data_IF_930345567927
#
_entry.id   IF_930345567927
#
_cell.length_a   1.000
_cell.length_b   1.000
_cell.length_c   1.000
_cell.angle_alpha   90.00
_cell.angle_beta   90.00
_cell.angle_gamma   90.00
#
_symmetry.space_group_name_H-M   'P 1'
#
loop_
_entity.id
_entity.type
_entity.pdbx_description
1 polymer ?
#
# COMPACT_ATOMS: atom_id res chain seq x y z
N UNK A 1 32.93 -14.86 3.79
CA UNK A 1 31.69 -15.02 5.19
C UNK A 1 30.52 -15.00 4.26
N UNK A 2 29.49 -15.82 4.62
CA UNK A 2 27.87 -15.97 4.19
C UNK A 2 27.90 -14.27 4.65
N UNK A 3 26.54 -13.49 4.52
CA UNK A 3 26.37 -12.68 5.12
C UNK A 3 25.54 -13.68 6.12
N UNK A 4 25.62 -12.92 7.41
CA UNK A 4 24.66 -12.53 8.80
C UNK A 4 23.43 -13.13 8.05
N UNK A 5 22.92 -13.66 7.75
CA UNK A 5 20.98 -13.77 7.12
C UNK A 5 20.45 -14.24 8.87
N UNK A 6 19.13 -12.83 9.08
CA UNK A 6 18.53 -13.09 10.30
C UNK A 6 17.29 -13.50 9.54
N UNK A 7 16.32 -14.16 9.97
CA UNK A 7 14.79 -13.92 10.02
C UNK A 7 13.89 -14.10 10.99
N UNK A 8 13.15 -13.15 10.62
CA UNK A 8 12.34 -12.33 11.67
C UNK A 8 11.09 -12.79 10.87
N UNK A 9 10.30 -13.33 11.95
CA UNK A 9 8.49 -12.96 11.04
C UNK A 9 7.72 -11.86 11.51
N UNK A 10 6.67 -11.90 10.67
CA UNK A 10 5.94 -10.75 10.71
C UNK A 10 4.87 -11.74 11.66
N UNK A 11 4.08 -10.87 12.34
CA UNK A 11 2.99 -11.88 13.02
C UNK A 11 2.04 -11.74 11.89
N UNK A 12 1.16 -12.80 11.96
CA UNK A 12 -0.17 -13.03 10.93
C UNK A 12 -1.29 -12.11 11.56
N UNK A 13 -1.93 -11.08 11.22
CA UNK A 13 -3.30 -10.94 11.59
C UNK A 13 -4.60 -11.14 11.79
N UNK A 14 -4.30 -11.88 10.12
CA UNK A 14 -5.65 -12.56 9.15
C UNK A 14 -5.53 -13.87 8.81
N UNK A 15 -6.36 -14.34 8.27
CA UNK A 15 -6.53 -15.64 7.21
C UNK A 15 -6.04 -15.61 6.16
N UNK A 16 -5.63 -14.29 5.30
CA UNK A 16 -4.54 -14.37 3.98
C UNK A 16 -3.71 -12.80 4.28
N UNK A 17 -2.65 -12.96 3.92
CA UNK A 17 -1.44 -11.66 3.81
C UNK A 17 -1.13 -11.37 2.38
N UNK A 18 -1.02 -10.48 1.61
CA UNK A 18 -0.72 -10.87 0.27
C UNK A 18 -0.24 -8.96 0.38
N UNK A 19 0.78 -9.07 -0.86
CA UNK A 19 1.53 -7.91 -1.36
C UNK A 19 1.81 -6.72 -0.37
N UNK A 20 2.69 -7.35 0.69
CA UNK A 20 3.87 -6.43 1.33
C UNK A 20 4.34 -5.79 0.32
N UNK A 21 4.92 -4.70 1.39
CA UNK A 21 5.84 -3.33 1.26
C UNK A 21 6.69 -3.05 2.22
N UNK A 22 7.84 -2.28 2.28
CA UNK A 22 8.68 -2.50 3.24
C UNK A 22 9.32 -0.65 3.20
N UNK A 23 9.14 -0.12 3.70
CA UNK A 23 9.98 0.64 4.17
C UNK A 23 11.06 1.04 5.07
N UNK A 24 12.52 1.42 5.09
CA UNK A 24 13.12 1.48 5.75
C UNK A 24 13.10 2.86 6.59
N UNK A 25 13.24 3.33 7.88
CA UNK A 25 13.59 4.83 8.22
C UNK A 25 14.66 5.22 8.29
N UNK A 26 15.08 6.59 8.35
CA UNK A 26 16.59 6.77 8.42
C UNK A 26 16.91 6.40 10.02
N UNK A 27 16.45 5.89 11.19
CA UNK A 27 16.76 5.73 12.54
C UNK A 27 16.71 4.20 12.22
N UNK A 28 17.20 3.48 11.22
CA UNK A 28 16.81 2.19 10.47
C UNK A 28 15.63 1.07 11.23
N UNK A 29 14.97 1.86 11.52
CA UNK A 29 13.55 1.12 12.06
C UNK A 29 12.98 0.74 10.12
N UNK A 30 12.38 -0.59 10.49
CA UNK A 30 11.54 -0.83 8.76
C UNK A 30 10.24 -0.86 9.56
N UNK A 31 9.55 -0.76 8.78
CA UNK A 31 7.90 -0.64 8.55
C UNK A 31 7.60 -1.65 7.45
N UNK A 32 6.41 -2.50 7.71
CA UNK A 32 6.17 -3.41 6.64
C UNK A 32 4.77 -2.94 6.60
N UNK A 33 3.85 -2.93 5.46
CA UNK A 33 3.00 -3.01 5.51
C UNK A 33 2.30 -4.09 4.37
N UNK A 34 0.83 -4.58 4.03
CA UNK A 34 0.57 -5.46 3.62
C UNK A 34 -1.25 -5.52 3.90
N UNK A 35 -1.64 -5.88 2.45
CA UNK A 35 -3.35 -6.29 2.94
C UNK A 35 -3.87 -7.57 3.72
N UNK A 36 -4.49 -7.94 4.45
CA UNK A 36 -4.88 -9.17 4.91
C UNK A 36 -6.42 -9.08 5.54
N UNK A 37 -6.95 -9.94 5.25
CA UNK A 37 -8.36 -10.22 5.66
C UNK A 37 -8.81 -11.60 5.19
N UNK A 38 -10.03 -11.93 5.14
CA UNK A 38 -10.89 -13.63 5.02
C UNK A 38 -9.98 -14.61 3.35
N UNK A 39 -10.27 -13.10 2.54
CA UNK A 39 -10.01 -13.61 1.02
C UNK A 39 -10.40 -12.19 0.63
N UNK A 40 -9.05 -12.07 -0.55
CA UNK A 40 -8.45 -11.33 -1.32
C UNK A 40 -9.80 -10.82 -2.58
N UNK A 41 -9.66 -9.72 -2.43
CA UNK A 41 -10.67 -8.47 -3.10
C UNK A 41 -12.30 -8.38 -1.89
N UNK A 42 -12.34 -9.02 -0.74
CA UNK A 42 -13.85 -9.09 -0.14
C UNK A 42 -13.61 -7.31 0.30
N UNK A 43 -14.65 -6.76 1.56
CA UNK A 43 -14.46 -5.78 1.82
C UNK A 43 -13.93 -5.65 2.90
N UNK A 44 -13.90 -7.11 3.65
CA UNK A 44 -13.11 -7.01 5.07
C UNK A 44 -11.40 -7.26 5.07
N UNK A 45 -10.64 -7.00 3.43
CA UNK A 45 -9.59 -6.50 3.18
C UNK A 45 -9.47 -5.38 3.71
N UNK A 46 -8.08 -5.44 5.07
CA UNK A 46 -7.71 -4.44 5.51
C UNK A 46 -6.20 -3.70 5.03
N UNK A 47 -5.53 -2.70 5.38
CA UNK A 47 -4.03 -2.20 5.38
C UNK A 47 -3.66 -2.92 6.71
N UNK A 48 -2.60 -3.61 6.57
CA UNK A 48 -1.95 -3.77 8.52
C UNK A 48 -0.41 -3.24 7.72
N UNK A 49 -0.03 -3.06 9.22
CA UNK A 49 1.11 -2.30 9.47
C UNK A 49 1.63 -2.49 10.43
N UNK A 50 3.35 -3.65 10.73
CA UNK A 50 3.88 -3.70 12.08
C UNK A 50 5.45 -3.07 11.62
N UNK A 51 5.92 -2.54 12.83
CA UNK A 51 7.73 -2.20 12.80
C UNK A 51 8.26 -2.88 13.31
N UNK A 52 9.76 -2.98 12.71
CA UNK A 52 10.46 -3.36 13.55
C UNK A 52 11.90 -2.72 13.56
N UNK A 53 11.68 -2.62 15.46
CA UNK A 53 13.18 -1.56 15.72
C UNK A 53 14.56 -2.20 15.40
N UNK A 54 15.24 -1.29 15.39
CA UNK A 54 16.76 -1.44 15.52
C UNK A 54 17.27 -2.67 16.46
N UNK A 55 17.63 -3.98 15.78
CA UNK A 55 18.51 -4.63 17.41
C UNK A 55 16.79 -5.61 17.77
N UNK A 56 15.92 -5.26 17.23
CA UNK A 56 14.74 -6.08 17.96
C UNK A 56 14.72 -7.01 17.62
N UNK A 57 14.52 -8.46 18.46
CA UNK A 57 14.56 -9.59 18.20
C UNK A 57 12.77 -9.76 17.47
N UNK A 58 12.00 -8.70 17.26
CA UNK A 58 10.32 -9.51 16.87
C UNK A 58 9.82 -7.89 16.46
N UNK A 59 8.90 -8.07 15.49
CA UNK A 59 8.18 -6.97 15.10
C UNK A 59 6.95 -6.52 15.79
N UNK A 60 6.91 -5.60 16.13
CA UNK A 60 5.34 -5.10 16.86
C UNK A 60 3.87 -6.13 16.44
N UNK A 61 3.27 -6.20 17.59
CA UNK A 61 1.93 -6.40 17.46
C UNK A 61 0.90 -5.78 16.03
N UNK A 62 0.56 -6.15 14.64
CA UNK A 62 0.37 -5.63 13.40
C UNK A 62 -1.11 -4.48 13.89
N UNK A 63 -0.95 -3.38 13.27
CA UNK A 63 -2.01 -2.64 13.27
C UNK A 63 -2.64 -2.47 12.31
N UNK A 64 -4.05 -2.33 12.07
CA UNK A 64 -5.15 -2.57 11.31
C UNK A 64 -5.45 -0.53 10.96
N UNK A 65 -4.85 -0.28 9.70
CA UNK A 65 -4.72 1.16 9.62
C UNK A 65 -5.77 1.50 8.20
N UNK A 66 -6.08 0.90 7.70
CA UNK A 66 -7.70 1.16 6.95
C UNK A 66 -8.61 -0.07 7.11
N UNK A 67 -9.60 0.58 7.11
CA UNK A 67 -11.15 -0.34 6.65
C UNK A 67 -12.34 0.76 5.93
N UNK A 68 -12.66 0.01 5.00
CA UNK A 68 -13.86 0.26 4.52
C UNK A 68 -14.97 -0.62 4.45
N UNK A 69 -16.23 -0.69 4.84
CA UNK A 69 -17.39 -1.52 4.87
C UNK A 69 -18.00 -2.51 3.55
N UNK A 70 -17.56 -1.37 2.54
CA UNK A 70 -18.15 -1.79 1.29
C UNK A 70 -16.71 -2.01 -0.23
N UNK A 71 -15.50 -1.85 0.43
CA UNK A 71 -14.26 -2.13 -0.45
C UNK A 71 -13.53 -2.28 0.24
N UNK A 72 -12.72 -3.20 -0.77
CA UNK A 72 -11.20 -4.25 -0.55
C UNK A 72 -10.32 -3.06 -0.84
N UNK A 73 -9.24 -2.85 0.66
CA UNK A 73 -7.82 -2.91 0.62
C UNK A 73 -6.92 -2.74 0.12
N UNK A 74 -6.18 -2.68 -0.87
CA UNK A 74 -5.18 -3.53 -1.13
C UNK A 74 -3.87 -2.83 -1.50
N UNK A 75 -2.95 -3.44 -2.37
CA UNK A 75 -1.48 -3.33 -2.38
C UNK A 75 -1.17 -2.11 -1.92
N UNK A 76 -0.96 -2.00 -0.66
CA UNK A 76 -0.33 -0.20 0.38
C UNK A 76 0.91 -0.77 -0.56
N UNK A 77 1.41 0.27 -0.32
CA UNK A 77 2.87 1.39 -0.62
C UNK A 77 3.06 2.31 0.19
N UNK A 78 4.46 2.23 1.12
CA UNK A 78 4.68 3.31 1.75
C UNK A 78 5.67 3.90 0.91
N UNK A 79 5.57 5.31 1.09
CA UNK A 79 6.48 6.67 0.43
C UNK A 79 7.07 7.61 1.63
N UNK A 80 8.77 7.82 1.57
CA UNK A 80 8.51 8.82 2.66
C UNK A 80 8.56 9.84 1.35
N UNK A 81 8.19 11.25 2.32
CA UNK A 81 8.49 12.23 1.36
C UNK A 81 9.63 12.97 2.01
N UNK A 82 10.38 13.59 0.55
CA UNK A 82 11.33 14.05 0.61
C UNK A 82 12.04 15.66 1.79
N UNK A 83 10.43 16.12 1.69
CA UNK A 83 10.51 17.16 1.79
C UNK A 83 10.36 17.44 3.71
N UNK A 84 9.48 17.01 3.95
CA UNK A 84 9.10 16.82 5.67
C UNK A 84 9.78 15.59 5.97
N UNK A 85 10.17 14.74 5.15
CA UNK A 85 10.10 12.93 5.98
C UNK A 85 9.07 12.43 6.45
N UNK A 86 7.60 12.75 6.29
CA UNK A 86 6.23 12.35 6.38
C UNK A 86 6.01 10.80 5.83
N UNK A 87 5.82 10.34 6.40
CA UNK A 87 5.43 8.76 5.68
C UNK A 87 4.03 8.75 4.81
N UNK A 88 3.42 8.37 3.42
CA UNK A 88 2.59 8.52 2.99
C UNK A 88 2.56 6.94 2.35
N UNK A 89 1.38 6.43 3.27
CA UNK A 89 0.70 5.39 2.72
C UNK A 89 -0.26 5.27 2.09
N UNK A 90 0.01 4.77 0.31
CA UNK A 90 -0.76 4.79 -0.50
C UNK A 90 -1.61 3.12 -1.14
N UNK A 91 -2.53 3.45 -1.12
CA UNK A 91 -3.10 1.68 -1.79
C UNK A 91 -4.49 2.00 -1.85
N UNK A 92 -4.78 1.13 -3.20
CA UNK A 92 -6.11 1.11 -3.83
C UNK A 92 -7.18 0.69 -2.90
N UNK A 93 -8.51 1.24 -3.49
CA UNK A 93 -9.43 1.01 -2.82
C UNK A 93 -10.29 -0.06 -4.01
N UNK A 94 -10.83 -0.96 -4.38
CA UNK A 94 -11.46 -1.33 -4.78
C UNK A 94 -13.13 -2.35 -4.87
N UNK A 95 -14.06 -2.48 -5.77
CA UNK A 95 -15.10 -2.65 -5.27
C UNK A 95 -15.23 -4.38 -5.55
N UNK A 96 -15.19 -5.46 -4.45
CA UNK A 96 -15.26 -6.89 -4.20
C UNK A 96 -14.47 -7.16 -5.84
N UNK A 97 -13.19 -7.14 -5.69
CA UNK A 97 -12.61 -7.55 -6.69
C UNK A 97 -12.65 -7.05 -8.52
N UNK A 98 -13.71 -5.89 -8.72
CA UNK A 98 -14.09 -5.18 -9.64
C UNK A 98 -12.79 -4.07 -9.70
N UNK A 99 -11.76 -3.71 -10.44
CA UNK A 99 -10.46 -2.78 -10.49
C UNK A 99 -10.31 -1.88 -11.40
N UNK A 100 -11.39 -1.55 -12.35
CA UNK A 100 -12.13 -0.64 -13.58
C UNK A 100 -12.82 0.23 -12.17
N UNK A 101 -13.44 0.35 -11.21
CA UNK A 101 -13.61 1.27 -10.41
C UNK A 101 -13.18 1.56 -9.65
N UNK A 102 -11.12 1.35 -9.32
CA UNK A 102 -10.33 1.09 -8.32
C UNK A 102 -9.98 2.52 -8.31
N UNK A 103 -8.97 3.02 -7.16
CA UNK A 103 -8.97 4.17 -6.86
C UNK A 103 -7.81 4.08 -5.51
N UNK A 104 -6.89 5.16 -5.47
CA UNK A 104 -5.93 5.02 -5.11
C UNK A 104 -6.22 6.37 -3.78
N UNK A 105 -5.98 6.02 -2.48
CA UNK A 105 -5.78 6.45 -1.41
C UNK A 105 -5.07 6.76 -0.76
N UNK A 106 -4.91 7.69 -0.05
CA UNK A 106 -3.42 8.31 0.81
C UNK A 106 -3.75 8.36 2.31
N UNK A 107 -3.14 7.82 3.29
CA UNK A 107 -2.75 8.58 4.87
C UNK A 107 -1.71 9.00 5.33
N UNK A 108 -1.67 10.24 5.31
CA UNK A 108 0.26 10.62 6.00
C UNK A 108 0.30 10.73 7.21
N UNK A 109 1.68 10.40 7.99
CA UNK A 109 2.31 10.11 9.28
C UNK A 109 3.40 11.15 9.22
N UNK A 110 2.90 11.96 10.10
CA UNK A 110 3.80 12.88 10.92
C UNK A 110 5.22 12.09 12.04
N UNK A 111 4.64 11.08 12.38
CA UNK A 111 5.88 10.84 13.36
C UNK A 111 6.43 9.10 13.25
N UNK A 112 6.83 9.17 11.89
CA UNK A 112 7.54 8.02 11.42
C UNK A 112 6.45 6.57 11.62
N UNK A 113 5.14 6.60 11.06
CA UNK A 113 4.29 5.70 10.87
C UNK A 113 3.32 5.18 12.27
N UNK A 114 3.44 6.15 13.42
CA UNK A 114 2.81 5.70 15.01
C UNK A 114 1.64 6.05 14.57
N UNK A 115 1.41 7.26 14.15
CA UNK A 115 -0.15 8.01 13.51
C UNK A 115 -0.35 7.94 12.66
N UNK A 116 -1.83 7.89 11.98
CA UNK A 116 -1.79 8.15 10.43
C UNK A 116 -3.35 9.18 10.41
N UNK A 117 -3.04 9.82 9.44
CA UNK A 117 -4.21 11.09 8.98
C UNK A 117 -5.40 9.92 8.86
N UNK A 118 -6.36 10.31 8.94
CA UNK A 118 -8.13 10.29 7.58
C UNK A 118 -7.44 10.33 6.46
N UNK A 119 -7.88 9.08 5.75
CA UNK A 119 -7.53 8.64 4.34
C UNK A 119 -8.18 9.73 3.56
N UNK A 120 -7.76 10.41 2.28
CA UNK A 120 -8.04 10.67 1.03
C UNK A 120 -7.84 10.30 -0.14
N UNK A 121 -8.50 10.52 -1.41
CA UNK A 121 -8.23 10.46 -2.39
C UNK A 121 -7.11 10.94 -3.11
N UNK A 122 -6.00 9.89 -3.36
CA UNK A 122 -4.90 10.86 -3.88
C UNK A 122 -5.02 11.85 -5.45
N UNK A 123 -5.93 11.24 -6.36
CA UNK A 123 -6.63 11.58 -7.65
C UNK A 123 -7.78 11.87 -7.57
N UNK A 124 -8.47 12.68 -6.86
CA UNK A 124 -10.17 12.81 -6.52
C UNK A 124 -11.09 12.47 -7.93
N UNK A 125 -10.42 12.75 -9.10
CA UNK A 125 -11.46 12.20 -10.24
C UNK A 125 -10.52 11.24 -11.36
N UNK A 126 -9.90 10.55 -10.67
CA UNK A 126 -9.38 9.51 -11.05
C UNK A 126 -9.99 7.99 -10.60
N UNK A 127 -10.06 7.23 -11.20
CA UNK A 127 -10.61 5.65 -11.28
C UNK A 127 -10.19 4.83 -12.36
N UNK A 128 -10.19 3.53 -12.01
CA UNK A 128 -9.96 2.62 -13.26
C UNK A 128 -8.39 2.23 -13.29
N UNK A 129 -7.36 2.69 -11.88
CA UNK A 129 -6.09 2.95 -11.62
C UNK A 129 -5.57 1.76 -10.17
N UNK A 130 -4.60 1.24 -10.40
CA UNK A 130 -3.94 0.20 -9.30
C UNK A 130 -2.54 0.63 -9.08
N UNK A 131 -2.08 0.44 -7.78
CA UNK A 131 -0.78 0.78 -7.40
C UNK A 131 -0.54 -0.31 -6.98
N UNK A 132 1.05 -0.64 -7.25
CA UNK A 132 1.95 -1.80 -7.07
C UNK A 132 3.48 -1.37 -6.42
N UNK A 133 3.70 -0.15 -7.08
CA UNK A 133 5.58 0.36 -6.57
C UNK A 133 4.74 1.52 -6.20
N UNK A 134 6.40 1.95 -5.70
CA UNK A 134 6.81 3.35 -4.58
C UNK A 134 6.61 4.46 -5.74
N UNK A 135 6.56 5.54 -5.06
CA UNK A 135 6.27 6.87 -5.81
C UNK A 135 8.21 6.80 -6.13
N UNK A 136 8.59 7.47 -7.46
CA UNK A 136 10.06 7.78 -7.55
C UNK A 136 10.03 8.97 -8.12
N UNK A 137 11.33 9.42 -7.68
CA UNK A 137 11.07 11.29 -7.96
C UNK A 137 12.38 11.50 -8.97
N UNK A 138 12.05 11.71 -10.15
CA UNK A 138 13.52 12.24 -11.26
C UNK A 138 14.56 12.89 -11.07
N UNK A 139 15.36 13.19 -11.88
CA UNK A 139 16.64 14.13 -11.53
C UNK A 139 16.27 15.65 -11.94
N UNK A 140 14.86 16.11 -12.11
CA UNK A 140 13.86 17.21 -12.15
C UNK A 140 13.09 17.24 -10.91
N UNK A 141 13.02 16.77 -10.39
CA UNK A 141 12.10 16.41 -8.70
C UNK A 141 10.76 16.37 -9.37
N UNK A 142 10.33 15.97 -10.54
CA UNK A 142 9.27 15.57 -10.35
C UNK A 142 8.75 14.02 -10.13
N UNK A 143 7.57 14.21 -9.15
CA UNK A 143 7.28 12.92 -8.93
C UNK A 143 6.30 12.08 -9.81
N UNK A 144 6.72 10.71 -10.20
CA UNK A 144 6.32 10.10 -10.71
C UNK A 144 5.48 8.92 -9.75
N UNK A 145 4.16 8.20 -10.37
CA UNK A 145 3.39 7.51 -9.57
C UNK A 145 3.07 6.32 -10.82
N UNK A 146 3.68 5.22 -10.87
CA UNK A 146 3.33 3.88 -11.31
C UNK A 146 2.08 3.77 -11.02
N UNK A 147 1.27 3.30 -12.19
CA UNK A 147 0.02 2.82 -11.77
C UNK A 147 0.16 1.33 -12.76
N UNK A 148 -0.96 0.59 -12.76
CA UNK A 148 -1.96 0.16 -13.69
C UNK A 148 -3.25 0.92 -14.05
N UNK A 149 -3.64 0.86 -15.51
CA UNK A 149 -5.44 1.27 -15.87
C UNK A 149 -5.73 -0.24 -15.44
N UNK A 150 -6.39 -0.38 -14.95
CA UNK A 150 -7.42 -1.31 -14.93
C UNK A 150 -8.52 -1.29 -16.32
N UNK A 151 -8.87 -1.68 -17.12
CA UNK A 151 -9.61 -1.26 -18.44
C UNK A 151 -10.25 -2.36 -18.35
N UNK A 152 -11.86 -1.81 -18.73
CA UNK A 152 -13.12 -2.57 -19.32
C UNK A 152 -13.64 -2.32 -20.55
N UNK A 153 -14.53 -3.39 -21.23
CA UNK A 153 -15.25 -2.30 -22.47
C UNK A 153 -16.05 -1.76 -22.26
N UNK A 154 -16.77 -0.85 -22.55
CA UNK A 154 -18.66 -0.53 -21.89
C UNK A 154 -19.57 -1.95 -21.77
N UNK A 155 -19.69 -2.00 -20.34
CA UNK A 155 -21.18 -2.96 -20.12
C UNK A 155 -20.85 -4.24 -19.41
N UNK A 156 -19.29 -4.44 -19.66
CA UNK A 156 -18.40 -5.83 -19.33
C UNK A 156 -17.71 -5.72 -17.97
N UNK A 157 -18.01 -6.40 -17.46
CA UNK A 157 -17.33 -7.09 -15.95
C UNK A 157 -15.36 -6.88 -16.21
N UNK A 158 -14.69 -6.06 -15.33
CA UNK A 158 -13.73 -6.52 -15.39
C UNK A 158 -12.74 -7.54 -15.19
N UNK A 159 -11.86 -8.14 -16.12
CA UNK A 159 -11.23 -9.21 -15.77
C UNK A 159 -10.08 -9.37 -15.60
N UNK A 160 -9.40 -8.11 -15.50
CA UNK A 160 -7.61 -7.81 -16.14
C UNK A 160 -7.14 -8.47 -17.15
N UNK A 161 -7.71 -8.38 -18.49
CA UNK A 161 -7.34 -9.14 -19.69
C UNK A 161 -6.89 -8.19 -20.51
N UNK A 162 -7.17 -6.62 -20.60
CA UNK A 162 -6.55 -5.60 -21.09
C UNK A 162 -5.99 -4.58 -20.04
N UNK A 163 -5.61 -4.52 -18.96
CA UNK A 163 -4.86 -3.66 -18.26
C UNK A 163 -3.38 -3.83 -18.73
N UNK A 164 -3.26 -2.29 -18.54
CA UNK A 164 -1.67 -1.82 -18.85
C UNK A 164 -0.95 -1.00 -17.67
N UNK A 165 0.08 -1.51 -17.91
CA UNK A 165 1.25 0.24 -17.34
C UNK A 165 1.01 1.04 -18.22
N UNK A 166 0.80 2.11 -16.75
CA UNK A 166 0.97 3.71 -16.98
C UNK A 166 1.66 4.07 -16.08
N UNK A 167 2.22 5.60 -16.01
CA UNK A 167 2.63 6.47 -15.21
C UNK A 167 1.73 7.38 -14.99
N UNK A 168 1.54 8.23 -13.83
CA UNK A 168 1.00 9.66 -13.81
C UNK A 168 2.15 10.16 -13.36
N UNK A 169 1.95 11.91 -13.21
CA UNK A 169 2.93 12.68 -12.77
C UNK A 169 2.88 14.05 -12.68
#
# INVERSE_FOLDING_TARGET
MAPNLQTIPVPSATVQSHASNLLQLPDKTVLCTWFGGSQEGLPDISIWLSRLEPGSPSWTSPQKISFDENRSCQNPVLFRAPHNGDIWLLHTSQDAGNQDGAYILKRTSPDQGRTWSEASRLLPNVTGIFIRQPIVINGSGTWILPVFYCRTEPGHRWIGSDDISGVLY
#
